data_IF_151585051134
#
_entry.id   IF_151585051134
#
_cell.length_a   1.000
_cell.length_b   1.000
_cell.length_c   1.000
_cell.angle_alpha   90.00
_cell.angle_beta   90.00
_cell.angle_gamma   90.00
#
_symmetry.space_group_name_H-M   'P 1'
#
loop_
_entity.id
_entity.type
_entity.pdbx_description
1 polymer ?
#
# COMPACT_ATOMS: atom_id res chain seq x y z
N UNK A 1 -15.75 26.25 -6.71
CA UNK A 1 -14.61 25.59 -6.24
C UNK A 1 -14.63 24.48 -4.93
N UNK A 2 -14.77 23.35 -5.18
CA UNK A 2 -14.74 22.40 -4.42
C UNK A 2 -13.46 22.29 -3.49
N UNK A 3 -13.13 22.72 -2.07
CA UNK A 3 -11.85 22.97 -1.62
C UNK A 3 -11.45 21.65 -1.27
N UNK A 4 -10.73 21.86 -1.89
CA UNK A 4 -9.24 20.08 -1.83
C UNK A 4 -9.10 19.93 0.05
N UNK A 5 -9.33 19.36 0.29
CA UNK A 5 -8.80 18.50 1.62
C UNK A 5 -7.62 18.33 1.45
N UNK A 6 -6.34 19.30 2.28
CA UNK A 6 -4.91 18.55 2.55
C UNK A 6 -5.22 18.06 3.73
N UNK A 7 -4.33 16.43 3.73
CA UNK A 7 -4.27 15.74 4.61
C UNK A 7 -2.92 15.07 5.05
N UNK A 8 -2.22 15.30 5.72
CA UNK A 8 -1.25 14.72 6.54
C UNK A 8 -1.50 13.60 7.44
N UNK A 9 -0.52 12.46 6.83
CA UNK A 9 0.26 11.18 7.52
C UNK A 9 1.46 11.63 8.16
N UNK A 10 1.32 11.03 9.61
CA UNK A 10 2.66 10.78 10.53
C UNK A 10 2.43 9.35 10.74
N UNK A 11 3.94 9.05 10.35
CA UNK A 11 4.39 7.77 10.04
C UNK A 11 4.65 7.51 8.54
N UNK A 12 5.62 6.67 8.01
CA UNK A 12 5.49 6.86 7.02
C UNK A 12 6.02 4.61 7.29
N UNK A 13 5.48 3.84 7.81
CA UNK A 13 5.37 2.55 7.94
C UNK A 13 4.18 1.67 6.22
N UNK A 14 3.97 1.05 6.68
CA UNK A 14 3.32 -0.23 5.33
C UNK A 14 1.99 0.69 5.74
N UNK A 15 1.34 1.08 6.89
CA UNK A 15 -0.39 1.58 7.41
C UNK A 15 -0.42 2.81 6.56
N UNK A 16 1.11 3.60 6.68
CA UNK A 16 0.79 5.28 6.34
C UNK A 16 0.74 4.85 5.10
N UNK A 17 2.12 4.41 4.37
CA UNK A 17 2.28 4.72 2.90
C UNK A 17 0.69 3.92 2.12
N UNK A 18 0.65 2.95 2.64
CA UNK A 18 -1.18 2.58 1.80
C UNK A 18 -1.83 3.39 2.27
N UNK A 19 -2.18 3.92 3.46
CA UNK A 19 -2.71 5.41 3.21
C UNK A 19 -2.92 5.96 2.64
N UNK A 20 -1.64 6.73 2.47
CA UNK A 20 -1.45 8.25 1.26
C UNK A 20 -1.53 7.71 0.18
N UNK A 21 -1.30 6.28 -0.55
CA UNK A 21 -1.35 6.31 -1.89
C UNK A 21 -2.82 5.81 -2.11
N UNK A 22 -3.42 5.40 -1.39
CA UNK A 22 -4.95 5.45 -1.24
C UNK A 22 -6.03 6.73 -1.24
N UNK A 23 -5.39 7.48 -0.36
CA UNK A 23 -6.35 8.85 -0.44
C UNK A 23 -5.24 9.51 -1.72
N UNK A 24 -4.37 9.47 -2.17
CA UNK A 24 -3.61 9.97 -3.28
C UNK A 24 -4.46 9.58 -4.83
N UNK A 25 -4.73 8.25 -4.67
CA UNK A 25 -5.69 7.91 -5.81
C UNK A 25 -6.95 8.34 -5.97
N UNK A 26 -7.49 8.87 -4.77
CA UNK A 26 -9.08 9.30 -4.71
C UNK A 26 -8.58 11.12 -5.06
N UNK A 27 -7.71 11.54 -5.18
CA UNK A 27 -7.13 12.85 -5.46
C UNK A 27 -7.00 14.08 -4.44
N UNK A 28 -6.86 13.17 -3.35
CA UNK A 28 -6.30 13.99 -2.66
C UNK A 28 -4.86 14.64 -2.60
N UNK A 29 -4.74 15.91 -1.82
CA UNK A 29 -3.29 16.43 -1.69
C UNK A 29 -2.96 15.57 -0.48
N UNK A 30 -1.56 14.75 -0.22
CA UNK A 30 -1.18 13.93 1.03
C UNK A 30 0.49 14.09 0.95
N UNK A 31 0.76 14.74 2.34
CA UNK A 31 2.18 14.46 2.95
C UNK A 31 2.14 13.66 3.72
N UNK A 32 2.97 13.12 4.07
CA UNK A 32 3.67 11.68 4.78
C UNK A 32 4.96 12.50 5.14
N UNK A 33 4.96 12.48 6.71
CA UNK A 33 5.86 12.62 7.54
C UNK A 33 6.64 11.07 7.91
N UNK A 34 7.87 11.19 8.10
CA UNK A 34 8.22 9.98 8.75
C UNK A 34 9.81 10.57 9.59
N UNK A 35 10.02 9.70 10.98
CA UNK A 35 11.02 10.50 11.54
C UNK A 35 12.42 10.03 11.18
N UNK A 36 12.30 8.48 10.36
CA UNK A 36 13.45 7.90 9.67
C UNK A 36 14.11 8.73 8.56
N UNK A 37 15.17 9.23 8.34
CA UNK A 37 16.13 9.27 7.61
C UNK A 37 15.58 8.97 5.98
N UNK A 38 15.16 7.30 6.02
CA UNK A 38 14.52 6.80 4.77
C UNK A 38 14.08 6.11 5.69
N UNK A 39 12.96 5.75 4.26
CA UNK A 39 12.37 4.49 3.81
C UNK A 39 13.15 2.82 4.31
N UNK A 40 13.38 2.50 4.97
CA UNK A 40 14.78 0.58 4.82
C UNK A 40 13.79 -0.04 4.99
N UNK A 41 14.69 -1.07 4.41
CA UNK A 41 13.95 -3.19 4.41
C UNK A 41 14.37 -3.48 6.08
N UNK A 42 13.67 -4.08 6.81
CA UNK A 42 13.78 -4.44 7.79
C UNK A 42 14.36 -6.30 7.67
N UNK A 43 14.08 -6.51 6.28
CA UNK A 43 14.77 -8.07 5.61
C UNK A 43 14.14 -9.08 6.08
N UNK A 44 12.68 -8.51 7.06
CA UNK A 44 11.58 -9.74 7.13
C UNK A 44 10.54 -9.73 5.62
N UNK A 45 10.09 -10.59 5.61
CA UNK A 45 8.86 -11.19 4.66
C UNK A 45 7.86 -10.78 5.32
N UNK A 46 6.45 -10.48 5.00
CA UNK A 46 5.16 -10.10 5.13
C UNK A 46 4.42 -10.95 4.87
N UNK A 47 3.50 -11.73 4.83
CA UNK A 47 2.47 -12.80 4.64
C UNK A 47 1.41 -11.64 3.86
N UNK A 48 0.85 -11.48 2.67
CA UNK A 48 -0.13 -11.30 2.61
C UNK A 48 -1.28 -11.93 2.45
N UNK A 49 -2.54 -11.73 2.89
CA UNK A 49 -4.01 -12.11 2.87
C UNK A 49 -4.57 -12.08 1.24
N UNK A 50 -5.13 -12.62 0.79
CA UNK A 50 -6.32 -12.48 -0.31
C UNK A 50 -7.12 -11.33 -0.09
N UNK A 51 -7.30 -10.77 0.73
CA UNK A 51 -8.07 -8.98 1.18
C UNK A 51 -7.10 -8.31 1.22
N UNK A 52 -6.02 -8.59 1.70
CA UNK A 52 -4.81 -7.43 1.51
C UNK A 52 -4.27 -7.28 -0.08
N UNK A 53 -4.13 -8.01 -0.74
CA UNK A 53 -4.02 -7.94 -1.99
C UNK A 53 -4.75 -7.31 -2.82
N UNK A 54 -6.09 -8.02 -2.52
CA UNK A 54 -6.85 -6.99 -3.23
C UNK A 54 -7.41 -5.53 -3.04
N UNK A 55 -6.77 -5.05 -2.04
CA UNK A 55 -6.91 -3.51 -1.72
C UNK A 55 -5.96 -2.65 -2.34
N UNK A 56 -4.43 -3.99 -2.25
CA UNK A 56 -3.23 -3.35 -2.92
C UNK A 56 -3.43 -3.37 -4.76
N UNK A 57 -3.92 -4.01 -5.59
CA UNK A 57 -4.73 -3.92 -6.31
C UNK A 57 -5.60 -2.71 -6.64
N UNK A 58 -6.30 -2.36 -5.85
CA UNK A 58 -7.48 -1.26 -5.95
C UNK A 58 -6.29 0.27 -6.14
N UNK A 59 -5.42 0.13 -5.79
CA UNK A 59 -4.64 1.28 -5.87
C UNK A 59 -3.62 1.28 -6.87
N UNK A 60 -3.55 0.30 -7.61
CA UNK A 60 -2.55 -0.05 -8.78
C UNK A 60 -1.10 -0.69 -8.60
N UNK A 61 -0.92 -1.06 -7.49
CA UNK A 61 -0.20 -1.92 -7.05
C UNK A 61 -0.03 -3.15 -7.09
N UNK A 62 -0.57 -3.70 -8.09
CA UNK A 62 -0.40 -5.10 -8.33
C UNK A 62 0.72 -5.55 -9.03
N UNK A 63 1.65 -4.63 -9.98
CA UNK A 63 2.79 -4.88 -10.82
C UNK A 63 4.13 -5.08 -9.76
N UNK A 64 3.74 -3.78 -8.43
CA UNK A 64 4.67 -4.14 -7.81
C UNK A 64 4.35 -5.78 -6.53
N UNK A 65 3.26 -6.12 -6.23
CA UNK A 65 2.68 -6.98 -5.48
C UNK A 65 3.81 -8.39 -6.33
N UNK A 66 3.52 -8.20 -7.91
CA UNK A 66 3.79 -9.67 -8.78
C UNK A 66 5.05 -9.68 -8.97
N UNK A 67 6.12 -8.12 -9.01
CA UNK A 67 7.38 -8.03 -9.30
C UNK A 67 8.14 -8.68 -7.96
N UNK A 68 7.92 -8.16 -6.54
CA UNK A 68 8.73 -8.06 -5.55
C UNK A 68 7.92 -9.94 -4.51
N UNK A 69 6.59 -10.06 -4.71
CA UNK A 69 6.04 -10.72 -3.99
C UNK A 69 6.29 -12.44 -4.49
N UNK A 70 5.85 -13.42 -4.00
CA UNK A 70 5.90 -14.54 -4.51
C UNK A 70 4.32 -15.27 -3.86
N UNK A 71 3.87 -16.19 -4.42
CA UNK A 71 3.05 -17.20 -4.29
C UNK A 71 3.12 -18.26 -3.25
N UNK A 72 2.31 -18.11 -2.26
CA UNK A 72 2.63 -19.56 -1.15
C UNK A 72 2.09 -21.17 -1.87
N UNK A 73 2.87 -21.37 -2.29
CA UNK A 73 2.61 -22.98 -2.81
C UNK A 73 1.87 -22.27 -4.39
N UNK A 74 1.60 -23.68 -4.89
CA UNK A 74 0.65 -23.45 -6.74
C UNK A 74 -0.53 -23.42 -6.31
N UNK A 75 -1.30 -23.46 -5.77
CA UNK A 75 -3.01 -23.30 -5.29
C UNK A 75 -3.11 -21.93 -4.79
N UNK A 76 -2.19 -21.38 -4.81
CA UNK A 76 -2.55 -19.81 -3.91
C UNK A 76 -3.13 -18.86 -5.40
N UNK A 77 -4.69 -18.84 -5.58
CA UNK A 77 -5.56 -18.40 -6.06
C UNK A 77 -6.65 -17.82 -5.43
N UNK A 78 -6.87 -16.46 -5.68
CA UNK A 78 -7.70 -15.54 -5.41
C UNK A 78 -9.19 -15.93 -5.80
N UNK A 79 -10.25 -16.70 -5.05
CA UNK A 79 -11.54 -16.51 -5.61
C UNK A 79 -12.32 -15.38 -5.04
N UNK A 80 -12.74 -15.15 -5.94
CA UNK A 80 -14.07 -13.83 -5.41
C UNK A 80 -15.35 -15.14 -5.84
N UNK A 81 -16.38 -14.42 -4.79
CA UNK A 81 -17.54 -14.76 -5.39
C UNK A 81 -18.41 -13.23 -5.79
#
# INVERSE_FOLDING_TARGET
>A
MQSRLDIVIVGGGIGGLFAANALAAQGFAVAVYEQAPAIGEIGAGVFLTPNSVRHLRRIGLQPAVEKWGARVGPGSQYYRH
#
